data_IF_093697492859
#
_entry.id   IF_093697492859
#
_cell.length_a   1.000
_cell.length_b   1.000
_cell.length_c   1.000
_cell.angle_alpha   90.00
_cell.angle_beta   90.00
_cell.angle_gamma   90.00
#
_symmetry.space_group_name_H-M   'P 1'
#
loop_
_entity.id
_entity.type
_entity.pdbx_description
1 polymer ?
#
# COMPACT_ATOMS: atom_id res chain seq x y z
N UNK A 1 -39.65 -38.52 -7.46
CA UNK A 1 -40.26 -38.00 -6.11
C UNK A 1 -39.45 -37.58 -4.88
N UNK A 2 -39.03 -35.94 -5.64
CA UNK A 2 -37.69 -35.19 -5.08
C UNK A 2 -38.47 -34.31 -4.03
N UNK A 3 -38.16 -33.51 -2.84
CA UNK A 3 -38.97 -33.01 -2.22
C UNK A 3 -38.36 -31.50 -2.21
N UNK A 4 -39.26 -30.97 -2.27
CA UNK A 4 -39.18 -29.29 -3.34
C UNK A 4 -38.20 -28.54 -2.04
N UNK A 5 -37.20 -28.03 -2.13
CA UNK A 5 -36.32 -26.89 -1.68
C UNK A 5 -37.00 -25.67 -1.23
N UNK A 6 -37.48 -25.85 0.12
CA UNK A 6 -38.04 -24.16 -0.11
C UNK A 6 -36.68 -23.56 0.60
N UNK A 7 -36.15 -22.17 -0.57
CA UNK A 7 -35.37 -21.38 -0.52
C UNK A 7 -35.28 -20.27 0.92
N UNK A 8 -36.51 -20.60 1.39
CA UNK A 8 -36.36 -18.96 2.28
C UNK A 8 -36.18 -19.33 3.50
N UNK A 9 -35.00 -20.13 4.26
CA UNK A 9 -34.64 -20.31 5.63
C UNK A 9 -33.37 -20.38 5.57
N UNK A 10 -32.44 -19.53 4.83
CA UNK A 10 -31.28 -19.23 4.88
C UNK A 10 -30.87 -17.93 5.85
N UNK A 11 -31.86 -18.13 7.27
CA UNK A 11 -31.67 -17.81 8.06
C UNK A 11 -30.00 -17.81 8.75
N UNK A 12 -29.74 -16.89 10.03
CA UNK A 12 -28.42 -16.91 10.25
C UNK A 12 -28.22 -18.10 11.36
N UNK A 13 -29.80 -18.46 11.98
CA UNK A 13 -29.79 -19.61 12.85
C UNK A 13 -29.16 -20.99 11.86
N UNK A 14 -29.50 -21.41 10.87
CA UNK A 14 -29.34 -22.13 10.12
C UNK A 14 -27.47 -22.13 9.71
N UNK A 15 -27.03 -20.81 9.72
CA UNK A 15 -25.80 -20.97 9.36
C UNK A 15 -24.64 -21.00 10.77
N UNK A 16 -25.39 -20.70 11.56
CA UNK A 16 -24.91 -21.28 13.26
C UNK A 16 -25.21 -22.63 13.65
N UNK A 17 -26.24 -23.01 12.92
CA UNK A 17 -26.41 -24.62 13.14
C UNK A 17 -25.82 -25.27 12.36
N UNK A 18 -25.48 -25.09 11.39
CA UNK A 18 -23.97 -25.95 10.50
C UNK A 18 -22.49 -25.34 11.03
N UNK A 19 -22.33 -24.40 11.11
CA UNK A 19 -21.20 -24.37 11.99
C UNK A 19 -20.75 -25.11 13.42
N UNK A 20 -22.03 -25.06 14.11
CA UNK A 20 -21.53 -26.08 15.18
C UNK A 20 -21.12 -27.42 14.89
N UNK A 21 -21.97 -27.75 14.12
CA UNK A 21 -21.93 -29.30 13.45
C UNK A 21 -20.46 -29.74 13.01
N UNK A 22 -19.39 -28.53 13.14
CA UNK A 22 -17.78 -29.36 12.39
C UNK A 22 -16.95 -29.42 13.59
N UNK A 23 -16.43 -30.42 13.13
CA UNK A 23 -15.22 -31.30 13.97
C UNK A 23 -14.55 -30.53 14.44
N UNK A 24 -14.17 -29.67 16.17
CA UNK A 24 -13.41 -29.09 16.42
C UNK A 24 -11.98 -30.01 15.98
N UNK A 25 -11.34 -29.73 14.99
CA UNK A 25 -10.22 -29.39 14.64
C UNK A 25 -9.07 -28.33 15.30
N UNK A 26 -8.61 -29.11 16.38
CA UNK A 26 -7.68 -28.37 16.82
C UNK A 26 -6.30 -28.51 16.19
N UNK A 27 -5.42 -27.05 15.52
CA UNK A 27 -4.03 -27.71 14.90
C UNK A 27 -3.20 -28.38 16.04
N UNK A 28 -2.68 -28.82 15.47
CA UNK A 28 -1.18 -29.61 16.09
C UNK A 28 -0.17 -28.29 16.66
N UNK A 29 0.02 -28.16 17.73
CA UNK A 29 0.48 -27.41 18.96
C UNK A 29 2.09 -27.02 17.60
N UNK A 30 2.83 -28.42 17.35
CA UNK A 30 3.91 -27.94 16.39
C UNK A 30 4.14 -27.27 15.41
N UNK A 31 2.92 -26.98 14.39
CA UNK A 31 2.38 -26.27 13.26
C UNK A 31 2.55 -24.81 13.18
N UNK A 32 2.02 -24.63 14.65
CA UNK A 32 1.72 -23.02 15.02
C UNK A 32 3.74 -22.52 15.73
N UNK A 33 3.88 -23.41 15.98
CA UNK A 33 5.29 -23.26 16.53
C UNK A 33 6.14 -23.00 15.27
N UNK A 34 6.03 -23.81 14.34
CA UNK A 34 6.68 -24.21 13.00
C UNK A 34 6.59 -22.29 12.23
N UNK A 35 5.17 -22.15 12.05
CA UNK A 35 4.49 -20.99 11.23
C UNK A 35 5.83 -19.93 12.26
N UNK A 36 5.62 -19.70 13.39
CA UNK A 36 6.03 -18.49 14.38
C UNK A 36 7.60 -17.98 14.08
N UNK A 37 8.72 -20.12 14.28
CA UNK A 37 9.82 -19.74 13.89
C UNK A 37 10.23 -19.14 12.37
N UNK A 38 9.33 -19.66 11.40
CA UNK A 38 9.26 -19.19 9.78
C UNK A 38 9.54 -17.88 9.51
N UNK A 39 8.37 -17.60 10.56
CA UNK A 39 7.95 -15.76 10.66
C UNK A 39 9.37 -14.97 10.95
N UNK A 40 9.97 -15.16 12.06
CA UNK A 40 10.75 -15.08 13.69
C UNK A 40 12.28 -14.96 12.09
N UNK A 41 12.53 -15.89 11.80
CA UNK A 41 13.45 -16.15 10.76
C UNK A 41 13.68 -15.01 10.08
N UNK A 42 12.64 -15.03 8.69
CA UNK A 42 12.68 -14.20 8.11
C UNK A 42 12.61 -12.72 8.58
N UNK A 43 12.22 -12.26 9.33
CA UNK A 43 12.64 -11.17 10.29
C UNK A 43 14.09 -10.79 10.62
N UNK A 44 14.84 -11.86 11.10
CA UNK A 44 15.95 -11.61 11.56
C UNK A 44 17.20 -11.63 10.04
N UNK A 45 16.53 -11.97 8.97
CA UNK A 45 17.18 -12.76 8.21
C UNK A 45 16.99 -11.00 7.20
N UNK A 46 15.87 -10.42 7.10
CA UNK A 46 16.01 -8.58 6.34
C UNK A 46 16.60 -7.38 7.61
N UNK A 47 16.76 -7.99 8.79
CA UNK A 47 17.63 -6.88 9.25
C UNK A 47 18.95 -7.29 9.73
N UNK A 48 19.62 -8.47 9.04
CA UNK A 48 20.81 -8.84 9.20
C UNK A 48 21.36 -8.20 7.54
N UNK A 49 20.59 -8.58 6.46
CA UNK A 49 20.87 -7.63 5.22
C UNK A 49 20.74 -6.33 5.26
N UNK A 50 19.64 -5.58 6.16
CA UNK A 50 19.64 -4.36 6.09
C UNK A 50 20.93 -4.09 6.95
N UNK A 51 21.90 -4.31 7.52
CA UNK A 51 23.27 -4.01 8.64
C UNK A 51 24.36 -4.42 7.90
N UNK A 52 24.10 -5.21 6.90
CA UNK A 52 25.19 -5.20 5.75
C UNK A 52 25.41 -4.28 4.54
N UNK A 53 24.15 -4.26 4.08
CA UNK A 53 24.05 -3.19 2.76
C UNK A 53 24.84 -1.89 2.74
N UNK A 54 24.53 -0.95 4.15
CA UNK A 54 25.66 -0.26 3.75
C UNK A 54 27.21 -0.13 3.87
N UNK A 55 27.62 -1.78 4.05
CA UNK A 55 28.98 -1.65 3.71
C UNK A 55 29.56 -2.25 2.42
N UNK A 56 28.57 -2.99 1.40
CA UNK A 56 28.32 -2.74 0.10
C UNK A 56 28.63 -1.55 -0.73
N UNK A 57 27.77 -0.67 -0.16
CA UNK A 57 27.37 0.83 -0.88
C UNK A 57 28.94 1.61 -0.46
N UNK A 58 29.71 1.53 0.23
CA UNK A 58 30.62 2.40 0.09
C UNK A 58 31.88 1.68 -0.78
N UNK A 59 31.97 0.31 -0.77
CA UNK A 59 32.83 -0.21 -1.85
C UNK A 59 32.59 0.37 -3.52
N UNK A 60 31.27 0.47 -3.18
CA UNK A 60 30.83 1.57 -5.20
C UNK A 60 30.82 2.14 -5.66
N UNK A 61 30.77 3.17 -4.40
CA UNK A 61 31.36 4.78 -4.23
C UNK A 61 32.74 5.14 -4.33
N UNK A 62 33.83 4.19 -4.08
CA UNK A 62 34.87 4.64 -4.30
C UNK A 62 35.55 4.11 -5.40
N UNK A 63 34.57 3.25 -6.12
CA UNK A 63 34.59 3.05 -7.72
C UNK A 63 34.67 3.73 -8.58
N UNK A 64 33.43 4.71 -8.33
CA UNK A 64 32.71 5.83 -9.20
C UNK A 64 33.52 7.14 -9.23
N UNK A 65 34.50 7.46 -8.57
CA UNK A 65 35.21 8.68 -8.15
C UNK A 65 36.29 8.36 -8.99
N UNK A 66 36.67 7.30 -9.53
CA UNK A 66 38.08 6.92 -10.21
C UNK A 66 38.48 7.63 -11.79
N UNK A 67 36.96 7.44 -12.56
CA UNK A 67 36.89 7.83 -13.93
C UNK A 67 37.54 9.62 -14.57
N UNK A 68 38.26 9.50 -14.93
CA UNK A 68 38.69 11.26 -15.66
C UNK A 68 37.91 10.71 -17.18
N UNK A 69 36.79 11.62 -17.02
CA UNK A 69 36.05 11.61 -18.21
C UNK A 69 36.52 12.79 -18.91
N UNK A 70 37.53 12.66 -19.86
CA UNK A 70 38.30 13.56 -20.82
C UNK A 70 37.23 13.72 -21.96
N UNK A 71 36.17 14.71 -21.94
CA UNK A 71 36.09 15.49 -23.14
C UNK A 71 35.97 16.79 -23.73
N UNK A 72 37.06 17.40 -24.33
CA UNK A 72 36.87 18.25 -24.79
C UNK A 72 36.14 18.36 -26.55
N UNK A 73 35.12 19.19 -26.74
CA UNK A 73 34.80 19.71 -28.06
C UNK A 73 33.67 21.09 -27.71
N UNK A 74 34.29 22.14 -28.10
CA UNK A 74 33.85 23.41 -28.43
C UNK A 74 32.57 23.74 -28.45
N UNK A 75 32.44 24.99 -27.92
CA UNK A 75 31.40 25.64 -28.83
C UNK A 75 31.09 26.37 -30.00
N UNK A 76 29.97 26.96 -30.88
CA UNK A 76 30.10 28.33 -30.60
C UNK A 76 28.72 28.99 -30.38
N UNK A 77 28.28 30.07 -29.43
CA UNK A 77 28.10 31.41 -29.83
C UNK A 77 27.25 31.35 -30.28
N UNK A 78 25.60 31.95 -29.79
CA UNK A 78 25.20 32.93 -29.83
C UNK A 78 24.14 33.33 -28.55
N UNK A 79 25.00 34.99 -28.43
CA UNK A 79 23.88 35.68 -27.69
C UNK A 79 23.55 36.40 -28.76
N UNK A 80 22.66 37.38 -28.82
CA UNK A 80 22.20 38.53 -27.46
C UNK A 80 20.62 38.38 -27.22
N UNK A 81 20.72 39.06 -25.57
CA UNK A 81 19.55 40.32 -25.04
C UNK A 81 18.25 40.14 -25.58
N UNK A 82 17.37 39.46 -24.23
CA UNK A 82 16.60 40.43 -24.07
C UNK A 82 16.56 40.35 -22.21
N UNK A 83 16.61 41.55 -22.07
CA UNK A 83 16.42 42.40 -20.32
C UNK A 83 14.46 41.90 -20.22
N UNK A 84 13.72 40.87 -19.63
CA UNK A 84 12.67 41.06 -19.07
C UNK A 84 12.66 40.87 -17.51
N UNK A 85 12.77 41.80 -16.56
CA UNK A 85 12.25 42.17 -15.38
C UNK A 85 10.68 41.53 -15.44
N UNK A 86 10.66 40.77 -15.12
CA UNK A 86 8.77 40.32 -14.51
C UNK A 86 9.17 39.67 -12.91
N UNK A 87 9.01 40.38 -11.72
CA UNK A 87 8.97 40.27 -10.90
C UNK A 87 7.45 39.32 -10.74
N UNK A 88 7.53 38.12 -10.53
CA UNK A 88 6.46 37.52 -10.21
C UNK A 88 6.50 36.07 -9.10
N UNK A 89 6.47 36.84 -7.81
CA UNK A 89 5.85 35.72 -7.36
C UNK A 89 5.19 34.36 -7.41
N UNK A 90 6.02 33.13 -7.38
CA UNK A 90 5.59 32.01 -8.04
C UNK A 90 3.99 31.43 -6.72
N UNK A 91 2.94 32.32 -7.27
CA UNK A 91 1.72 31.53 -6.78
C UNK A 91 1.63 30.67 -7.95
N UNK A 92 1.82 29.16 -6.91
CA UNK A 92 1.94 28.13 -7.47
C UNK A 92 0.24 27.61 -7.72
N UNK A 93 0.33 27.56 -8.94
CA UNK A 93 -1.00 27.21 -10.34
C UNK A 93 -1.32 25.66 -10.15
N UNK A 94 -2.57 25.17 -9.38
CA UNK A 94 -2.38 23.56 -9.23
C UNK A 94 -2.73 22.85 -10.45
N UNK A 95 -3.22 23.75 -11.54
CA UNK A 95 -4.03 23.62 -12.44
C UNK A 95 -3.19 22.80 -13.78
N UNK A 96 -1.51 23.06 -14.03
CA UNK A 96 -0.63 22.54 -14.87
C UNK A 96 0.25 21.19 -14.90
N UNK A 97 -0.22 20.57 -13.63
CA UNK A 97 0.78 19.29 -13.17
C UNK A 97 -0.19 17.60 -13.96
N UNK A 98 -1.04 17.99 -15.01
CA UNK A 98 -1.79 16.95 -15.18
C UNK A 98 -1.35 16.79 -17.18
N UNK A 99 -0.16 16.60 -17.53
CA UNK A 99 0.35 15.87 -18.77
C UNK A 99 1.94 15.56 -18.89
N UNK A 100 2.84 15.60 -17.38
CA UNK A 100 3.75 15.05 -17.62
C UNK A 100 3.71 13.27 -17.38
N UNK A 101 3.73 12.57 -17.83
CA UNK A 101 3.43 11.07 -17.32
C UNK A 101 4.70 11.48 -15.64
N UNK A 102 3.46 10.03 -14.88
CA UNK A 102 4.62 9.98 -13.38
C UNK A 102 5.91 9.41 -13.73
N UNK A 103 7.18 9.95 -12.99
CA UNK A 103 8.59 9.12 -13.04
C UNK A 103 7.97 8.11 -12.01
N UNK A 104 9.77 7.29 -11.81
CA UNK A 104 9.35 5.96 -10.75
C UNK A 104 9.29 6.36 -9.60
N UNK A 105 10.09 7.66 -9.34
CA UNK A 105 10.47 8.08 -8.28
C UNK A 105 9.05 8.80 -7.67
N UNK A 106 8.53 9.77 -8.47
CA UNK A 106 6.65 10.25 -8.20
C UNK A 106 6.03 9.21 -7.86
N UNK A 107 5.69 7.81 -8.24
CA UNK A 107 5.25 6.74 -8.01
C UNK A 107 5.34 5.94 -6.96
N UNK A 108 6.55 6.24 -6.10
CA UNK A 108 7.50 5.73 -5.03
C UNK A 108 6.66 6.49 -4.01
N UNK A 109 7.19 7.54 -4.38
CA UNK A 109 6.88 8.40 -2.69
C UNK A 109 5.00 8.28 -2.61
N UNK A 110 4.35 8.52 -3.75
CA UNK A 110 2.86 8.44 -3.81
C UNK A 110 2.47 7.04 -3.27
N UNK A 111 3.28 6.16 -3.26
CA UNK A 111 2.84 4.35 -2.39
C UNK A 111 3.52 4.66 -1.28
N UNK A 112 4.53 5.57 -0.83
CA UNK A 112 4.91 5.47 0.55
C UNK A 112 4.10 6.25 1.47
N UNK A 113 3.38 7.27 0.91
CA UNK A 113 2.18 7.72 1.17
C UNK A 113 1.20 7.40 1.28
N UNK A 114 0.61 6.76 0.42
CA UNK A 114 -0.47 5.81 0.57
C UNK A 114 -0.48 4.89 2.13
N UNK A 115 0.36 3.57 2.18
CA UNK A 115 0.78 3.32 3.05
C UNK A 115 0.83 3.86 4.43
N UNK A 116 1.01 4.87 4.38
CA UNK A 116 1.42 5.85 6.26
C UNK A 116 -0.57 5.90 6.44
N UNK A 117 -0.83 6.40 5.40
CA UNK A 117 -2.00 7.00 4.97
C UNK A 117 -3.28 5.30 5.49
N UNK A 118 -2.89 4.69 5.46
CA UNK A 118 -3.47 3.19 5.46
C UNK A 118 -3.41 2.24 6.79
N UNK A 119 -1.89 2.74 6.88
CA UNK A 119 -1.31 2.43 8.22
C UNK A 119 -2.48 3.14 9.31
N UNK A 120 -2.47 4.85 9.02
CA UNK A 120 -3.58 5.41 10.08
C UNK A 120 -5.03 4.97 10.28
N UNK A 121 -5.75 4.73 9.17
CA UNK A 121 -6.74 3.55 8.72
C UNK A 121 -6.85 3.04 9.96
N UNK A 122 -5.93 1.74 9.57
CA UNK A 122 -6.06 0.66 10.57
C UNK A 122 -6.12 0.74 12.01
N UNK A 123 -5.15 1.84 12.74
CA UNK A 123 -4.54 1.85 14.00
C UNK A 123 -5.85 2.11 14.31
N UNK A 124 -6.36 3.08 14.22
CA UNK A 124 -7.85 4.22 14.03
C UNK A 124 -9.04 3.92 13.82
N UNK A 125 -9.15 3.17 12.75
CA UNK A 125 -10.69 2.10 11.99
C UNK A 125 -11.04 0.72 12.96
N UNK A 126 -12.29 0.69 12.42
CA UNK A 126 -12.68 -0.74 12.67
C UNK A 126 -12.12 -1.91 12.42
N UNK A 127 -11.91 -3.12 13.16
CA UNK A 127 -11.58 -4.46 12.15
C UNK A 127 -12.11 -4.85 11.07
N UNK A 128 -11.65 -5.12 10.08
CA UNK A 128 -12.42 -5.93 8.69
C UNK A 128 -12.91 -6.93 9.14
N UNK A 129 -14.64 -7.37 8.49
CA UNK A 129 -15.17 -8.69 9.11
C UNK A 129 -15.98 -9.33 7.64
N UNK A 130 -16.10 -10.48 7.23
CA UNK A 130 -16.32 -11.33 6.21
C UNK A 130 -15.67 -10.84 5.34
N UNK A 131 -16.65 -10.66 3.94
CA UNK A 131 -16.42 -10.59 2.63
C UNK A 131 -15.05 -9.45 2.58
N UNK A 132 -15.61 -8.16 3.40
CA UNK A 132 -14.30 -7.02 3.76
C UNK A 132 -12.86 -7.77 3.40
N UNK A 133 -12.74 -8.84 4.38
CA UNK A 133 -11.47 -8.87 5.14
C UNK A 133 -10.76 -9.59 3.85
N UNK A 134 -11.65 -10.71 3.36
CA UNK A 134 -11.30 -11.85 2.96
C UNK A 134 -10.77 -10.92 0.96
N UNK A 135 -11.47 -10.29 0.51
CA UNK A 135 -11.03 -8.66 -0.35
C UNK A 135 -9.82 -8.29 -0.12
N UNK A 136 -9.43 -7.66 1.72
CA UNK A 136 -8.66 -6.79 1.90
C UNK A 136 -7.39 -8.18 1.94
N UNK A 137 -7.55 -9.44 2.15
CA UNK A 137 -6.13 -10.65 1.51
C UNK A 137 -5.71 -10.18 0.19
N UNK A 138 -6.84 -10.91 -0.41
CA UNK A 138 -6.51 -10.80 -2.10
C UNK A 138 -5.67 -9.54 -2.04
N UNK A 139 -6.31 -8.25 -2.19
CA UNK A 139 -5.62 -7.30 -2.40
C UNK A 139 -4.09 -7.08 -2.13
N UNK A 140 -3.70 -7.59 -0.84
CA UNK A 140 -2.40 -7.62 0.19
C UNK A 140 -1.21 -8.66 -0.37
N UNK A 141 -1.86 -10.09 -0.80
CA UNK A 141 -1.41 -10.78 -1.81
C UNK A 141 -0.80 -10.37 -3.54
N UNK A 142 -1.72 -9.86 -3.76
CA UNK A 142 -1.45 -8.92 -5.15
C UNK A 142 -0.59 -7.79 -5.08
N UNK A 143 -0.51 -7.15 -4.08
CA UNK A 143 0.44 -6.34 -3.72
C UNK A 143 1.88 -7.18 -3.39
N UNK A 144 1.98 -8.33 -2.59
CA UNK A 144 2.86 -8.91 -2.28
C UNK A 144 3.55 -9.44 -3.46
N UNK A 145 2.66 -9.89 -4.45
CA UNK A 145 3.48 -10.18 -6.21
C UNK A 145 3.75 -9.02 -6.48
N UNK A 146 3.01 -8.48 -6.83
CA UNK A 146 3.98 -6.86 -7.51
C UNK A 146 5.42 -6.59 -6.96
N UNK A 147 5.48 -6.73 -5.06
CA UNK A 147 6.55 -5.96 -4.27
C UNK A 147 7.92 -7.01 -4.99
N UNK A 148 7.34 -8.33 -5.47
CA UNK A 148 8.41 -9.65 -5.20
C UNK A 148 8.83 -9.09 -6.84
N UNK A 149 7.70 -9.16 -8.36
CA UNK A 149 8.53 -8.54 -9.44
C UNK A 149 9.26 -7.08 -9.37
N UNK A 150 8.96 -6.53 -8.63
CA UNK A 150 9.40 -5.22 -8.40
C UNK A 150 11.01 -5.27 -8.00
N UNK A 151 11.10 -6.64 -6.90
CA UNK A 151 12.38 -6.93 -6.32
C UNK A 151 13.30 -7.52 -7.58
N UNK A 152 12.92 -8.49 -8.82
CA UNK A 152 13.93 -8.64 -9.63
C UNK A 152 14.42 -7.56 -10.71
N UNK A 153 15.38 -7.51 -11.06
CA UNK A 153 16.27 -6.70 -12.50
C UNK A 153 14.72 -6.64 -13.66
N UNK A 154 15.02 -5.77 -14.19
CA UNK A 154 14.12 -5.35 -15.27
C UNK A 154 14.20 -4.32 -15.58
N UNK A 155 13.55 -3.85 -17.07
CA UNK A 155 13.88 -1.79 -17.73
C UNK A 155 12.68 -1.26 -16.59
N UNK A 156 13.05 -0.09 -17.36
CA UNK A 156 12.55 1.10 -16.38
C UNK A 156 10.69 1.07 -17.42
N UNK A 157 10.68 0.72 -18.25
CA UNK A 157 9.23 1.19 -18.54
C UNK A 157 8.37 -0.22 -17.86
N UNK A 158 8.97 -1.53 -17.58
CA UNK A 158 8.14 -2.53 -17.12
C UNK A 158 7.94 -2.15 -15.42
N UNK A 159 9.45 -1.76 -14.61
CA UNK A 159 9.34 -1.02 -13.70
C UNK A 159 8.17 0.06 -13.22
N UNK A 160 8.04 1.01 -14.30
CA UNK A 160 6.73 1.95 -14.22
C UNK A 160 5.39 1.42 -13.92
N UNK A 161 5.62 0.35 -15.03
CA UNK A 161 4.19 -0.02 -14.79
C UNK A 161 3.83 -0.89 -13.67
N UNK A 162 4.64 -1.80 -12.87
CA UNK A 162 4.36 -2.23 -12.15
C UNK A 162 4.69 -1.18 -10.57
N UNK A 163 4.96 -0.11 -10.46
CA UNK A 163 4.96 0.58 -9.84
C UNK A 163 3.24 1.84 -9.54
N UNK A 164 3.11 1.88 -10.71
CA UNK A 164 1.75 2.15 -11.10
C UNK A 164 0.72 0.97 -10.61
N UNK A 165 0.78 -0.04 -11.07
CA UNK A 165 -0.14 -1.17 -10.22
C UNK A 165 -0.14 -1.35 -8.75
N UNK A 166 1.11 -1.03 -8.17
CA UNK A 166 1.47 -1.10 -6.91
C UNK A 166 -0.19 0.23 -6.19
N UNK A 167 0.61 1.01 -6.76
CA UNK A 167 -0.25 2.02 -5.99
C UNK A 167 -1.41 2.33 -6.48
N UNK A 168 -2.50 1.37 -7.70
CA UNK A 168 -3.55 1.09 -8.21
C UNK A 168 -4.14 0.18 -6.64
N UNK A 169 -3.14 -0.85 -6.28
CA UNK A 169 -3.31 -1.66 -5.33
C UNK A 169 -3.88 -1.20 -4.00
N UNK A 170 -3.13 -0.42 -3.72
CA UNK A 170 -3.36 0.46 -2.87
C UNK A 170 -4.48 1.23 -2.36
N UNK A 171 -4.56 2.38 -3.73
CA UNK A 171 -6.05 2.85 -3.55
C UNK A 171 -6.94 2.04 -3.27
N UNK A 172 -7.19 0.79 -4.36
CA UNK A 172 -8.40 -0.51 -4.26
C UNK A 172 -8.68 -0.52 -2.38
N UNK A 173 -7.30 -0.81 -1.52
CA UNK A 173 -7.52 -1.25 -0.55
C UNK A 173 -7.90 -0.25 0.02
N UNK A 174 -7.36 1.24 0.24
CA UNK A 174 -7.76 2.53 0.63
C UNK A 174 -9.94 2.63 1.03
N UNK A 175 -9.71 2.51 -0.63
CA UNK A 175 -11.44 2.43 -0.76
C UNK A 175 -11.73 1.53 0.41
N UNK A 176 -11.32 0.14 -0.07
CA UNK A 176 -12.09 -0.58 0.99
C UNK A 176 -12.59 -0.40 2.22
N UNK A 177 -10.87 0.11 2.53
CA UNK A 177 -10.79 0.08 4.26
C UNK A 177 -12.07 1.30 4.43
N UNK A 178 -11.93 2.65 3.67
CA UNK A 178 -12.99 3.72 4.09
C UNK A 178 -14.48 3.34 3.62
N UNK A 179 -14.98 2.68 2.53
CA UNK A 179 -16.05 2.07 2.92
C UNK A 179 -16.59 1.37 4.43
N UNK A 180 -15.95 0.52 5.04
CA UNK A 180 -15.98 0.00 5.91
C UNK A 180 -16.08 0.41 7.11
N UNK A 181 -15.29 1.87 7.03
CA UNK A 181 -15.02 2.67 8.63
C UNK A 181 -16.27 3.13 8.82
N UNK A 182 -16.97 2.77 10.06
CA UNK A 182 -18.02 3.29 10.81
C UNK A 182 -18.10 4.91 10.94
N UNK A 183 -18.29 5.05 10.23
CA UNK A 183 -18.37 6.84 10.24
C UNK A 183 -20.17 6.99 10.47
N UNK A 184 -19.77 7.34 11.61
CA UNK A 184 -21.30 8.05 12.14
C UNK A 184 -21.96 7.66 13.19
N UNK A 185 -22.11 5.94 14.10
CA UNK A 185 -22.72 5.77 14.60
C UNK A 185 -22.34 6.62 16.26
N UNK A 186 -21.23 7.19 15.95
CA UNK A 186 -20.79 7.71 17.30
C UNK A 186 -21.35 9.31 17.51
N UNK A 187 -21.66 9.74 16.20
CA UNK A 187 -22.45 11.10 15.90
C UNK A 187 -23.78 11.51 16.33
N UNK A 188 -24.61 10.10 16.11
CA UNK A 188 -25.99 9.86 16.12
C UNK A 188 -25.80 9.89 18.01
N UNK A 189 -24.74 8.67 18.12
CA UNK A 189 -24.96 8.38 19.96
C UNK A 189 -24.45 9.97 20.70
N UNK A 190 -23.63 10.71 20.62
CA UNK A 190 -23.76 12.27 20.76
C UNK A 190 -24.54 12.77 20.63
N UNK A 191 -25.58 12.99 19.60
CA UNK A 191 -26.54 13.88 19.85
C UNK A 191 -28.11 13.63 20.52
N UNK A 192 -28.00 12.00 20.55
CA UNK A 192 -29.18 11.11 21.40
C UNK A 192 -28.98 11.55 22.78
N UNK A 193 -28.12 11.55 23.16
CA UNK A 193 -27.32 11.76 24.52
C UNK A 193 -27.42 12.92 24.76
N UNK A 194 -27.06 14.27 24.39
CA UNK A 194 -27.17 15.45 24.55
C UNK A 194 -28.77 16.10 24.36
N UNK A 195 -29.97 15.39 23.87
CA UNK A 195 -31.18 15.39 24.19
C UNK A 195 -31.87 14.81 25.70
N UNK A 196 -31.25 13.44 25.89
CA UNK A 196 -31.38 13.00 27.27
C UNK A 196 -31.66 13.42 28.45
N UNK A 197 -30.62 14.95 28.59
CA UNK A 197 -30.45 15.56 29.55
C UNK A 197 -30.90 16.33 29.85
N UNK A 198 -31.98 17.19 28.83
CA UNK A 198 -32.76 18.53 28.37
C UNK A 198 -34.09 18.26 29.38
N UNK A 199 -34.32 16.90 29.43
CA UNK A 199 -35.49 16.77 30.19
C UNK A 199 -35.76 16.28 31.52
#
# INVERSE_FOLDING_TARGET
>A
MFPPHNQHDAGPDRLREALSQLPEHAPDSETWSRIHARAVSRRRSRRRLRRILPLAAAASLLLALGMPVLHDATSPDRAPLQTQTHVSTPMQNPATAHTAMPTVATLQHRSMRMEQWLSELRTHGAPLQGIALARAVDLQDRIGLVDLQLSAPGDTPARKALWQQRVNLLQDLAMLRVSQSPVSDQRAMAESRSAAIQL
#
